data_IF_478129233601
#
_entry.id   IF_478129233601
#
_cell.length_a   1.000
_cell.length_b   1.000
_cell.length_c   1.000
_cell.angle_alpha   90.00
_cell.angle_beta   90.00
_cell.angle_gamma   90.00
#
_symmetry.space_group_name_H-M   'P 1'
#
loop_
_entity.id
_entity.type
_entity.pdbx_description
1 polymer ?
#
# COMPACT_ATOMS: atom_id res chain seq x y z
N UNK A 1 7.21 -5.34 -24.81
CA UNK A 1 6.19 -4.42 -23.59
C UNK A 1 6.37 -4.91 -22.44
N UNK A 2 6.23 -4.15 -21.29
CA UNK A 2 6.18 -4.70 -19.90
C UNK A 2 4.69 -4.55 -19.70
N UNK A 3 4.24 -5.79 -19.15
CA UNK A 3 3.02 -5.54 -19.05
C UNK A 3 2.89 -4.76 -17.55
N UNK A 4 1.80 -3.45 -17.46
CA UNK A 4 1.46 -2.71 -17.02
C UNK A 4 -0.26 -3.30 -16.06
N UNK A 5 0.21 -3.36 -15.16
CA UNK A 5 -1.48 -3.65 -14.52
C UNK A 5 -2.08 -2.76 -13.86
N UNK A 6 -3.08 -1.93 -13.75
CA UNK A 6 -3.50 -0.55 -12.89
C UNK A 6 -3.75 -0.67 -11.61
N UNK A 7 -3.70 0.22 -10.98
CA UNK A 7 -4.08 0.04 -9.41
C UNK A 7 -5.10 1.01 -9.26
N UNK A 8 -5.81 0.68 -7.95
CA UNK A 8 -6.41 1.59 -7.11
C UNK A 8 -6.48 1.48 -6.20
N UNK A 9 -5.96 3.04 -5.18
CA UNK A 9 -5.95 3.39 -3.95
C UNK A 9 -7.28 3.14 -2.99
N UNK A 10 -7.08 1.64 -2.52
CA UNK A 10 -8.45 1.25 -1.10
C UNK A 10 -8.44 1.89 -0.01
N UNK A 11 -7.36 1.89 1.16
CA UNK A 11 -6.78 2.80 1.46
C UNK A 11 -6.18 2.74 2.63
N UNK A 12 -5.83 3.47 3.96
CA UNK A 12 -4.39 3.31 4.43
C UNK A 12 -4.85 3.52 6.24
N UNK A 13 -4.15 1.97 6.66
CA UNK A 13 -4.41 1.54 8.23
C UNK A 13 -3.38 2.00 8.82
N UNK A 14 -3.48 1.84 9.71
CA UNK A 14 -2.33 1.98 10.76
C UNK A 14 -1.83 0.81 11.40
N UNK A 15 -0.42 0.62 11.01
CA UNK A 15 0.25 -0.22 11.93
C UNK A 15 0.02 -0.94 13.00
N UNK A 16 -0.67 -2.17 13.36
CA UNK A 16 -0.72 -1.93 15.25
C UNK A 16 0.55 -2.71 16.36
N UNK A 17 1.76 -2.72 15.44
CA UNK A 17 2.95 -3.11 15.80
C UNK A 17 3.86 -2.02 16.56
N UNK A 18 3.66 -0.90 15.52
CA UNK A 18 4.53 0.01 15.65
C UNK A 18 4.05 1.66 15.61
N UNK A 19 4.03 2.48 16.45
CA UNK A 19 3.03 3.82 16.44
C UNK A 19 4.16 4.29 15.17
N UNK A 20 3.26 4.84 14.84
CA UNK A 20 3.86 6.05 13.15
C UNK A 20 3.88 5.03 11.87
N UNK A 21 3.49 3.97 12.00
CA UNK A 21 3.82 3.31 10.48
C UNK A 21 2.47 2.64 10.40
N UNK A 22 2.31 3.18 8.81
CA UNK A 22 0.82 3.04 8.21
C UNK A 22 1.34 2.32 7.44
N UNK A 23 0.26 1.41 6.59
CA UNK A 23 0.13 0.62 5.10
C UNK A 23 -0.96 1.19 4.30
N UNK A 24 -0.51 0.96 3.27
CA UNK A 24 -0.94 1.83 1.96
C UNK A 24 -1.24 0.68 1.25
N UNK A 25 -2.93 0.15 0.70
CA UNK A 25 -3.33 -0.48 0.11
C UNK A 25 -3.46 -0.64 -1.02
N UNK A 26 -3.15 -0.61 -2.41
CA UNK A 26 -3.50 -0.50 -3.68
C UNK A 26 -3.96 -1.75 -3.80
N UNK A 27 -4.65 -1.88 -5.09
CA UNK A 27 -5.67 -2.81 -5.25
C UNK A 27 -6.28 -2.88 -7.30
N UNK A 28 -5.54 -4.72 -7.47
CA UNK A 28 -6.02 -4.27 -8.93
C UNK A 28 -7.25 -3.96 -9.38
N UNK A 29 -7.83 -3.51 -10.77
CA UNK A 29 -9.35 -3.49 -10.82
C UNK A 29 -10.05 -4.19 -10.67
N UNK A 30 -9.67 -5.45 -11.17
CA UNK A 30 -10.05 -7.32 -10.53
C UNK A 30 -10.93 -7.32 -8.84
N UNK A 31 -9.95 -6.91 -8.06
CA UNK A 31 -10.29 -6.91 -6.60
C UNK A 31 -9.31 -8.06 -5.77
N UNK A 32 -8.88 -8.99 -6.76
CA UNK A 32 -8.42 -10.16 -6.34
C UNK A 32 -6.98 -10.00 -5.80
N UNK A 33 -6.12 -9.24 -6.39
CA UNK A 33 -5.12 -9.17 -5.69
C UNK A 33 -4.51 -7.38 -4.86
N UNK A 34 -4.05 -7.65 -3.72
CA UNK A 34 -3.74 -6.46 -3.48
C UNK A 34 -2.08 -5.95 -2.96
N UNK A 35 -1.72 -4.99 -2.60
CA UNK A 35 -0.10 -5.06 -2.94
C UNK A 35 0.08 -3.90 -1.74
N UNK A 36 0.31 -4.50 -0.40
CA UNK A 36 0.26 -3.23 0.39
C UNK A 36 1.57 -2.87 0.76
N UNK A 37 2.44 -1.46 0.91
CA UNK A 37 3.22 -0.86 1.03
C UNK A 37 3.09 -0.01 2.30
N UNK A 38 4.15 -0.21 3.22
CA UNK A 38 4.66 0.07 4.33
C UNK A 38 4.91 1.79 4.29
N UNK A 39 4.47 2.61 4.51
CA UNK A 39 4.63 4.24 4.39
C UNK A 39 4.91 4.90 6.38
N UNK A 40 5.41 5.78 6.37
CA UNK A 40 5.35 6.14 7.54
C UNK A 40 4.22 7.74 7.45
N UNK A 41 4.11 7.92 8.97
CA UNK A 41 3.25 8.88 9.09
C UNK A 41 2.57 10.12 8.37
N UNK A 42 3.89 10.92 8.39
CA UNK A 42 4.17 11.98 7.37
C UNK A 42 3.37 11.91 6.16
N UNK A 43 3.74 10.47 5.40
CA UNK A 43 3.33 9.97 3.96
C UNK A 43 2.30 9.82 4.28
N UNK A 44 1.72 8.85 4.93
CA UNK A 44 0.44 8.79 5.39
C UNK A 44 -0.56 10.12 5.07
N UNK A 45 -0.29 10.68 6.39
CA UNK A 45 -0.93 11.93 6.28
C UNK A 45 -1.14 12.95 4.99
N UNK A 46 0.06 12.83 4.46
CA UNK A 46 0.15 13.78 3.12
C UNK A 46 -0.93 13.08 1.79
N UNK A 47 -1.04 11.80 2.04
CA UNK A 47 -2.07 10.78 1.15
C UNK A 47 -3.31 11.01 1.90
N UNK A 48 -3.75 10.47 2.81
CA UNK A 48 -4.94 10.86 3.20
C UNK A 48 -5.64 12.03 3.38
N UNK A 49 -5.21 13.18 3.09
CA UNK A 49 -5.07 14.18 2.86
C UNK A 49 -5.56 14.95 1.48
N UNK A 50 -4.73 13.97 0.27
CA UNK A 50 -5.51 14.30 -0.99
C UNK A 50 -6.49 13.56 -1.13
N UNK A 51 -6.66 12.25 -0.38
CA UNK A 51 -7.94 11.83 -0.70
C UNK A 51 -9.40 11.56 -0.28
N UNK A 52 -8.75 12.41 1.02
CA UNK A 52 -10.22 13.07 1.61
C UNK A 52 -10.50 14.23 1.22
N UNK A 53 -9.87 14.70 0.43
CA UNK A 53 -10.49 16.38 -0.43
C UNK A 53 -10.60 17.15 0.76
N UNK A 54 -10.38 17.04 1.74
CA UNK A 54 -9.69 17.85 2.82
C UNK A 54 -9.12 19.20 2.61
N UNK A 55 -9.28 20.34 2.24
CA UNK A 55 -8.15 22.00 2.60
C UNK A 55 -8.21 22.02 3.71
N UNK A 56 -6.75 22.04 3.91
CA UNK A 56 -5.85 22.03 5.23
C UNK A 56 -5.21 22.96 4.95
N UNK A 57 -5.48 24.06 5.45
CA UNK A 57 -5.19 25.32 6.43
C UNK A 57 -3.62 25.81 5.32
N UNK A 58 -2.38 24.58 5.50
CA UNK A 58 -1.40 24.87 4.70
C UNK A 58 -0.95 23.38 3.87
N UNK A 59 -1.10 24.21 2.84
CA UNK A 59 -0.71 23.08 1.71
C UNK A 59 0.70 22.39 2.17
N UNK A 60 0.47 21.36 1.85
CA UNK A 60 1.88 20.29 1.76
C UNK A 60 3.04 20.08 0.26
N UNK A 61 3.97 19.24 0.73
CA UNK A 61 4.68 19.61 -0.23
C UNK A 61 4.74 19.16 -1.93
N UNK A 62 4.04 18.57 -1.56
CA UNK A 62 3.16 17.69 -3.08
C UNK A 62 1.96 19.02 -3.72
N UNK A 63 1.29 19.66 -2.42
CA UNK A 63 0.13 20.80 -3.20
C UNK A 63 1.04 21.94 -3.81
N UNK A 64 2.17 22.04 -3.46
CA UNK A 64 2.98 23.71 -3.66
C UNK A 64 3.61 22.84 -5.13
N UNK A 65 4.14 21.49 -5.45
CA UNK A 65 4.24 20.62 -6.66
C UNK A 65 3.43 20.42 -7.90
N UNK A 66 1.92 20.19 -7.15
CA UNK A 66 0.73 20.30 -8.20
C UNK A 66 0.99 21.68 -8.99
N UNK A 67 0.83 22.82 -8.18
CA UNK A 67 0.82 24.41 -8.32
C UNK A 67 1.79 24.72 -9.49
N UNK A 68 3.02 24.12 -8.94
CA UNK A 68 4.44 24.65 -9.58
C UNK A 68 4.28 23.58 -11.13
N UNK A 69 3.74 22.32 -10.94
CA UNK A 69 4.07 21.53 -12.32
C UNK A 69 2.46 22.45 -13.48
N UNK A 70 1.35 22.67 -12.50
CA UNK A 70 -0.11 23.50 -13.34
C UNK A 70 1.02 24.71 -14.27
N UNK A 71 1.90 25.79 -13.05
CA UNK A 71 2.60 27.23 -13.62
C UNK A 71 3.39 26.56 -15.04
N UNK A 72 4.22 25.65 -15.10
CA UNK A 72 5.30 25.15 -15.95
C UNK A 72 4.50 24.20 -17.07
N UNK A 73 3.50 24.02 -17.30
CA UNK A 73 2.36 22.99 -17.91
C UNK A 73 2.75 21.76 -17.84
N UNK A 74 3.22 21.32 -17.16
CA UNK A 74 3.77 20.00 -16.65
C UNK A 74 2.88 18.97 -16.25
N UNK A 75 2.24 17.64 -16.64
CA UNK A 75 1.15 17.13 -17.52
C UNK A 75 2.17 15.57 -16.38
N UNK A 76 1.48 15.49 -15.13
CA UNK A 76 1.30 13.84 -14.59
C UNK A 76 0.82 12.61 -15.27
N UNK A 77 1.41 11.97 -16.30
CA UNK A 77 1.05 11.42 -16.81
C UNK A 77 0.58 9.63 -16.03
N UNK A 78 1.43 9.15 -15.46
CA UNK A 78 1.50 7.75 -14.58
C UNK A 78 2.59 7.90 -13.66
N UNK A 79 1.58 7.06 -12.43
CA UNK A 79 2.97 6.44 -11.45
C UNK A 79 3.29 5.00 -12.02
N UNK A 80 4.42 4.74 -11.75
CA UNK A 80 4.76 3.02 -12.17
C UNK A 80 5.86 2.37 -11.13
N UNK A 81 5.55 1.16 -10.30
CA UNK A 81 5.87 0.59 -9.30
C UNK A 81 6.48 -0.74 -9.74
N UNK A 82 8.04 -0.22 -9.94
CA UNK A 82 8.41 -1.43 -10.91
C UNK A 82 9.78 -2.67 -10.02
N UNK A 83 10.05 -2.19 -8.96
CA UNK A 83 11.16 -2.84 -8.21
C UNK A 83 10.56 -2.81 -6.77
N UNK A 84 10.88 -4.17 -6.32
CA UNK A 84 10.91 -4.39 -5.18
C UNK A 84 12.03 -5.04 -4.58
N UNK A 85 12.91 -4.60 -3.65
CA UNK A 85 14.31 -5.22 -2.76
C UNK A 85 13.97 -4.87 -1.56
N UNK A 86 14.33 -6.03 -0.69
CA UNK A 86 14.32 -5.80 0.62
C UNK A 86 13.35 -5.36 1.08
N UNK A 87 11.80 -5.49 1.05
CA UNK A 87 10.59 -5.46 1.20
C UNK A 87 10.57 -3.51 0.86
N UNK A 88 11.29 -3.53 0.02
CA UNK A 88 11.11 -1.65 -0.54
C UNK A 88 10.45 -1.84 -1.74
N UNK A 89 9.61 -0.99 -1.83
CA UNK A 89 9.12 -0.68 -2.69
C UNK A 89 9.75 0.42 -3.99
N UNK A 90 10.01 0.84 -5.06
CA UNK A 90 10.67 1.94 -6.15
C UNK A 90 9.38 1.82 -6.84
N UNK A 91 9.60 3.14 -7.31
CA UNK A 91 8.47 3.59 -8.52
C UNK A 91 8.80 4.87 -9.08
N UNK A 92 8.68 4.84 -10.18
CA UNK A 92 8.61 6.24 -11.58
C UNK A 92 7.93 7.25 -11.92
N UNK A 93 7.87 7.85 -12.11
CA UNK A 93 6.68 8.88 -12.07
C UNK A 93 7.16 9.20 -13.99
N UNK A 94 6.16 9.08 -14.74
CA UNK A 94 6.05 10.03 -15.82
C UNK A 94 5.29 10.69 -15.82
N UNK A 95 6.32 12.22 -16.45
CA UNK A 95 5.91 13.10 -16.75
C UNK A 95 5.24 13.93 -18.32
N UNK A 96 4.98 14.40 -18.88
CA UNK A 96 4.94 14.82 -20.19
C UNK A 96 4.55 16.43 -20.08
N UNK A 97 6.00 17.18 -21.05
CA UNK A 97 5.76 18.80 -21.44
C UNK A 97 6.25 18.27 -22.78
N UNK A 98 5.31 19.11 -23.38
CA UNK A 98 6.02 19.59 -24.64
C UNK A 98 5.60 18.85 -25.57
N UNK A 99 4.77 17.66 -25.51
CA UNK A 99 4.75 16.21 -26.22
C UNK A 99 5.79 15.51 -25.89
N UNK A 100 7.43 15.51 -25.01
CA UNK A 100 7.87 14.49 -24.72
C UNK A 100 7.79 14.27 -22.97
N UNK A 101 8.03 12.61 -23.00
CA UNK A 101 8.14 12.22 -21.77
C UNK A 101 9.20 12.48 -21.10
N UNK A 102 8.83 12.40 -20.14
CA UNK A 102 9.85 12.33 -18.79
C UNK A 102 9.67 11.10 -17.71
N UNK A 103 10.68 10.59 -17.36
CA UNK A 103 10.53 9.49 -16.40
C UNK A 103 11.66 10.38 -15.27
N UNK A 104 10.97 10.34 -14.40
CA UNK A 104 11.79 10.72 -12.89
C UNK A 104 11.52 9.50 -11.63
N UNK A 105 12.90 8.60 -10.99
CA UNK A 105 13.07 7.84 -10.15
C UNK A 105 11.86 8.74 -8.49
N UNK A 106 11.09 8.03 -8.38
CA UNK A 106 10.63 8.20 -7.13
C UNK A 106 10.34 7.41 -5.67
N UNK A 107 10.34 7.86 -4.87
CA UNK A 107 9.61 7.04 -3.76
C UNK A 107 8.48 6.62 -3.48
N UNK A 108 8.26 5.74 -3.57
CA UNK A 108 6.72 4.97 -4.12
C UNK A 108 5.56 5.69 -3.14
N UNK A 109 5.82 6.19 -2.03
CA UNK A 109 4.85 7.22 -1.29
C UNK A 109 5.15 8.37 -1.83
N UNK A 110 5.84 8.99 -2.62
CA UNK A 110 5.63 10.32 -2.92
C UNK A 110 5.01 10.57 -4.74
N UNK A 111 5.20 9.33 -5.16
CA UNK A 111 4.91 8.86 -6.53
C UNK A 111 3.17 8.79 -6.21
N UNK A 112 2.61 8.05 -5.19
CA UNK A 112 1.43 7.80 -4.96
C UNK A 112 0.74 9.27 -4.58
N UNK A 113 1.51 9.91 -3.60
CA UNK A 113 0.86 11.21 -3.26
C UNK A 113 0.86 12.54 -4.31
N UNK A 114 1.86 12.39 -5.11
CA UNK A 114 1.28 13.19 -6.60
C UNK A 114 0.42 11.96 -7.52
N UNK A 115 0.26 11.14 -7.43
CA UNK A 115 -0.72 10.42 -8.11
C UNK A 115 -2.22 10.98 -8.12
N UNK A 116 -2.40 10.95 -6.53
CA UNK A 116 -3.67 11.27 -6.20
C UNK A 116 -3.93 12.74 -6.22
N UNK A 117 -2.97 13.33 -6.03
CA UNK A 117 -3.28 15.32 -6.21
C UNK A 117 -3.64 15.42 -8.08
N UNK A 118 -2.67 14.84 -8.94
CA UNK A 118 -2.72 14.95 -10.06
C UNK A 118 -4.21 14.27 -11.23
N UNK A 119 -4.42 13.65 -10.28
CA UNK A 119 -5.51 12.32 -10.59
C UNK A 119 -4.70 11.54 -11.73
N UNK A 120 -3.35 10.86 -11.59
CA UNK A 120 -3.08 10.20 -12.55
C UNK A 120 -3.09 9.04 -12.28
N UNK A 121 -2.97 8.04 -13.14
CA UNK A 121 -3.26 6.27 -12.51
C UNK A 121 -2.01 6.03 -12.64
N UNK A 122 -2.11 4.82 -11.61
CA UNK A 122 -0.83 3.92 -10.74
C UNK A 122 -1.04 3.09 -11.00
N UNK A 123 0.49 2.51 -11.62
CA UNK A 123 0.04 1.45 -12.26
C UNK A 123 1.46 0.34 -11.46
N UNK A 124 1.66 -0.23 -12.04
CA UNK A 124 2.62 -1.68 -11.01
C UNK A 124 2.98 -2.47 -12.60
N UNK A 125 4.70 -3.46 -12.73
CA UNK A 125 4.90 -4.33 -13.44
C UNK A 125 4.08 -5.65 -13.30
N UNK A 126 3.81 -6.92 -13.90
CA UNK A 126 3.63 -7.57 -13.54
C UNK A 126 4.29 -8.80 -12.90
N UNK A 127 5.54 -8.59 -13.03
CA UNK A 127 6.89 -9.00 -11.99
C UNK A 127 6.30 -8.86 -10.36
N UNK A 128 6.09 -7.35 -10.18
CA UNK A 128 6.43 -6.72 -8.73
C UNK A 128 4.51 -7.35 -8.46
N UNK A 129 3.14 -7.31 -9.52
CA UNK A 129 2.41 -8.32 -9.12
C UNK A 129 2.29 -9.32 -8.57
N UNK A 130 3.27 -10.47 -9.40
CA UNK A 130 3.19 -12.09 -9.09
C UNK A 130 4.19 -11.75 -7.86
N UNK A 131 5.52 -11.02 -7.31
CA UNK A 131 5.86 -10.98 -6.41
C UNK A 131 5.81 -10.32 -4.58
N UNK A 132 4.82 -10.13 -5.40
CA UNK A 132 4.23 -9.02 -3.81
C UNK A 132 2.49 -8.74 -3.93
N UNK A 133 2.06 -9.27 -4.64
CA UNK A 133 0.36 -9.33 -4.60
C UNK A 133 0.07 -10.36 -3.59
N UNK A 134 -0.60 -9.88 -2.74
CA UNK A 134 -1.57 -11.10 -2.02
C UNK A 134 -2.71 -11.18 -2.38
N UNK A 135 -3.04 -12.69 -2.49
CA UNK A 135 -4.41 -13.35 -3.13
C UNK A 135 -5.19 -13.10 -2.26
N UNK A 136 -6.83 -12.66 -2.04
CA UNK A 136 -7.46 -12.88 -1.40
C UNK A 136 -8.68 -13.75 -1.83
N UNK A 137 -8.30 -14.93 -1.61
CA UNK A 137 -10.03 -16.03 -2.20
C UNK A 137 -11.33 -15.52 -1.91
N UNK A 138 -11.45 -15.04 -0.88
CA UNK A 138 -12.86 -14.11 -0.56
C UNK A 138 -13.34 -12.84 -0.62
N UNK A 139 -12.16 -12.04 -1.34
CA UNK A 139 -12.37 -10.66 -0.94
C UNK A 139 -11.99 -10.16 0.37
N UNK A 140 -11.66 -8.79 0.42
CA UNK A 140 -11.87 -8.34 1.78
C UNK A 140 -13.39 -8.11 2.34
N UNK A 141 -13.27 -8.33 3.53
CA UNK A 141 -14.58 -7.70 3.55
C UNK A 141 -15.75 -6.40 3.33
N UNK A 142 -16.42 -6.24 2.91
CA UNK A 142 -17.05 -5.07 1.81
C UNK A 142 -18.09 -4.12 2.86
N UNK A 143 -18.00 -4.73 4.25
CA UNK A 143 -18.48 -4.01 5.46
C UNK A 143 -18.11 -3.01 6.49
N UNK A 144 -16.57 -2.71 5.94
CA UNK A 144 -16.31 -1.67 6.72
C UNK A 144 -16.78 -0.24 5.80
N UNK A 145 -17.88 0.58 5.91
CA UNK A 145 -18.19 2.16 5.18
C UNK A 145 -16.90 2.59 6.17
N UNK A 146 -15.80 2.71 5.42
CA UNK A 146 -15.00 3.67 5.32
C UNK A 146 -15.48 5.94 5.00
N UNK A 147 -16.21 6.32 5.95
CA UNK A 147 -16.42 7.54 5.87
C UNK A 147 -15.96 8.03 7.33
N UNK A 148 -14.62 9.44 6.81
CA UNK A 148 -14.15 9.31 8.43
C UNK A 148 -14.40 9.99 9.57
N UNK A 149 -13.99 9.37 10.17
CA UNK A 149 -14.31 10.35 11.87
C UNK A 149 -12.63 10.15 12.49
N UNK A 150 -11.57 11.12 12.66
CA UNK A 150 -11.07 10.56 13.48
C UNK A 150 -11.53 10.94 15.05
N UNK A 151 -12.40 9.90 15.74
CA UNK A 151 -12.64 9.55 16.78
C UNK A 151 -12.58 8.49 17.24
N UNK A 152 -11.77 8.17 18.75
CA UNK A 152 -11.77 7.24 19.69
C UNK A 152 -13.33 6.36 19.85
N UNK A 153 -13.26 5.38 19.35
CA UNK A 153 -13.50 4.23 20.30
C UNK A 153 -13.57 2.77 19.21
N UNK A 154 -12.84 1.88 20.06
CA UNK A 154 -13.24 0.21 19.50
C UNK A 154 -14.64 0.07 19.05
N UNK A 155 -14.16 -0.66 17.74
CA UNK A 155 -15.11 -1.84 17.55
C UNK A 155 -14.46 -2.30 16.07
N UNK A 156 -13.82 -3.58 15.99
CA UNK A 156 -12.86 -4.44 14.67
C UNK A 156 -13.99 -4.70 13.48
N UNK A 157 -13.62 -5.40 12.89
CA UNK A 157 -13.15 -6.38 12.30
C UNK A 157 -11.86 -6.62 10.88
N UNK A 158 -11.14 -7.72 11.57
CA UNK A 158 -9.82 -7.62 10.81
C UNK A 158 -8.46 -6.95 10.79
N UNK A 159 -8.55 -7.36 12.06
CA UNK A 159 -6.67 -6.45 12.17
C UNK A 159 -5.76 -8.07 11.65
N UNK A 160 -4.82 -7.09 11.17
CA UNK A 160 -3.71 -7.52 10.82
C UNK A 160 -2.74 -7.45 12.29
N UNK A 161 -3.01 -7.91 13.13
CA UNK A 161 -2.45 -7.85 15.02
C UNK A 161 -1.53 -8.46 14.68
N UNK A 162 -0.34 -8.28 15.01
CA UNK A 162 1.20 -8.93 15.79
C UNK A 162 0.75 -9.94 16.95
N UNK A 163 -0.74 -9.77 17.03
CA UNK A 163 -1.36 -10.92 18.21
C UNK A 163 -2.12 -11.60 17.31
N UNK A 164 -1.83 -12.21 16.10
CA UNK A 164 -2.65 -13.59 16.27
C UNK A 164 -2.38 -14.54 16.55
N UNK A 165 -3.81 -14.63 18.25
CA UNK A 165 -3.57 -15.42 18.87
C UNK A 165 -3.30 -16.81 19.06
N UNK A 166 -3.11 -18.03 19.39
CA UNK A 166 -2.37 -19.50 18.91
C UNK A 166 -4.02 -20.00 18.40
N UNK A 167 -4.76 -19.98 18.55
CA UNK A 167 -6.35 -20.26 18.23
C UNK A 167 -6.54 -19.41 16.60
N UNK A 168 -6.01 -18.39 16.33
CA UNK A 168 -6.42 -17.72 14.96
C UNK A 168 -5.02 -18.77 13.62
N UNK A 169 -4.22 -18.88 14.73
CA UNK A 169 -2.94 -19.69 13.76
C UNK A 169 -3.46 -20.85 13.31
N UNK A 170 -4.05 -21.56 14.20
CA UNK A 170 -5.00 -22.65 14.32
C UNK A 170 -6.49 -23.21 13.60
N UNK A 171 -7.15 -21.82 12.29
CA UNK A 171 -7.94 -21.88 12.13
C UNK A 171 -7.12 -21.74 10.87
N UNK A 172 -5.76 -21.24 10.09
CA UNK A 172 -5.68 -20.88 9.34
C UNK A 172 -5.41 -21.99 8.16
N UNK A 173 -5.17 -22.34 6.82
CA UNK A 173 -4.27 -23.48 6.21
C UNK A 173 -3.38 -23.53 6.13
N UNK A 174 -2.65 -24.68 5.60
CA UNK A 174 -1.05 -24.41 5.64
C UNK A 174 -0.28 -23.66 4.46
N UNK A 175 -1.42 -23.59 3.52
CA UNK A 175 -1.09 -22.74 2.46
C UNK A 175 -0.67 -20.96 2.96
N UNK A 176 -1.65 -20.47 4.11
CA UNK A 176 -1.73 -19.40 4.04
C UNK A 176 -0.69 -19.62 5.42
N UNK A 177 -0.24 -20.42 6.23
CA UNK A 177 0.37 -20.47 7.51
C UNK A 177 1.86 -19.91 6.88
N UNK A 178 1.92 -21.35 5.60
CA UNK A 178 3.52 -20.87 4.75
C UNK A 178 3.94 -19.54 4.31
N UNK A 179 2.38 -18.96 3.30
CA UNK A 179 2.73 -17.59 3.25
C UNK A 179 2.87 -16.20 3.72
N UNK A 180 2.62 -16.42 5.39
CA UNK A 180 2.99 -15.37 6.62
C UNK A 180 3.61 -16.05 7.28
N UNK A 181 4.37 -17.58 7.03
CA UNK A 181 5.92 -17.48 7.39
C UNK A 181 7.07 -16.44 6.20
N UNK A 182 6.67 -16.49 5.42
CA UNK A 182 7.51 -16.03 4.26
C UNK A 182 7.76 -14.73 4.61
N UNK A 183 6.24 -13.90 5.02
CA UNK A 183 5.93 -12.80 4.91
C UNK A 183 6.78 -12.15 6.01
N UNK A 184 6.62 -13.09 7.19
CA UNK A 184 7.43 -12.87 8.79
C UNK A 184 8.95 -12.45 8.59
N UNK A 185 9.87 -13.93 7.69
CA UNK A 185 11.20 -13.76 7.80
C UNK A 185 11.35 -12.56 6.56
N UNK A 186 10.63 -12.14 5.47
CA UNK A 186 10.87 -11.23 4.89
C UNK A 186 11.08 -9.48 5.67
N UNK A 187 10.43 -9.06 6.75
CA UNK A 187 10.38 -8.25 7.28
C UNK A 187 10.61 -8.52 8.92
N UNK A 188 11.60 -9.91 9.15
CA UNK A 188 12.30 -9.45 10.29
C UNK A 188 11.62 -9.48 11.19
N UNK A 189 10.12 -9.95 11.32
CA UNK A 189 9.43 -10.57 12.21
C UNK A 189 9.18 -11.88 12.75
N UNK A 190 10.52 -12.45 13.47
CA UNK A 190 11.29 -13.57 13.85
C UNK A 190 10.16 -13.43 15.08
N UNK A 191 10.01 -13.41 15.82
CA UNK A 191 9.07 -13.53 16.80
C UNK A 191 7.34 -14.29 16.56
N UNK A 192 6.41 -13.69 15.02
CA UNK A 192 5.77 -14.19 14.39
C UNK A 192 6.10 -15.52 13.59
N UNK A 193 7.24 -15.11 13.10
CA UNK A 193 8.12 -16.54 12.21
C UNK A 193 8.29 -17.78 13.15
N UNK A 194 8.16 -17.61 14.34
CA UNK A 194 8.67 -18.41 15.71
C UNK A 194 7.50 -19.14 15.73
N UNK A 195 6.23 -18.15 16.17
CA UNK A 195 5.09 -19.14 16.35
C UNK A 195 4.40 -19.67 15.12
N UNK A 196 4.29 -19.14 13.69
CA UNK A 196 3.40 -19.67 12.79
C UNK A 196 4.37 -21.41 12.63
N UNK A 197 5.64 -21.18 12.78
CA UNK A 197 6.36 -22.40 12.71
C UNK A 197 6.27 -23.29 13.67
N UNK A 198 5.72 -23.27 14.73
CA UNK A 198 5.60 -23.88 16.34
C UNK A 198 4.26 -24.88 15.71
N UNK A 199 3.20 -23.87 14.89
CA UNK A 199 2.30 -24.21 14.40
C UNK A 199 2.14 -25.28 13.37
N UNK A 200 2.81 -25.34 12.48
CA UNK A 200 2.89 -25.71 11.39
C UNK A 200 3.40 -27.06 11.73
N UNK A 201 4.76 -27.21 12.75
CA UNK A 201 5.40 -27.76 13.04
C UNK A 201 4.33 -29.24 13.87
N UNK A 202 3.48 -28.52 14.41
CA UNK A 202 2.37 -29.49 14.80
C UNK A 202 1.35 -30.36 14.87
N UNK A 203 1.55 -29.67 13.13
CA UNK A 203 0.20 -30.41 12.36
C UNK A 203 0.96 -31.69 11.62
N UNK A 204 2.12 -31.60 11.93
CA UNK A 204 3.12 -32.62 11.08
C UNK A 204 2.79 -34.10 12.02
#
# INVERSE_FOLDING_TARGET
>A
MEQLIRLAIRGISLSQIQSGIYVLLLEEESGRIKLPIVIESLQAQSIASAIGKRDLSRSFTHDLFLTFSKVFHIRLKSVVIYKLVNGIFFSYILFERENKEHKIDSKTSDAVALAVRFQAPIYTTKEIFDKAGIYFENGFPENDNFEGEIENKASSPISFDKEKSEKDLEKMTERDLNALLNHAVVNECYELAARIKKELDRRE
#
